data_IF_749664538131
#
_entry.id   IF_749664538131
#
_cell.length_a   1.000
_cell.length_b   1.000
_cell.length_c   1.000
_cell.angle_alpha   90.00
_cell.angle_beta   90.00
_cell.angle_gamma   90.00
#
_symmetry.space_group_name_H-M   'P 1'
#
loop_
_entity.id
_entity.type
_entity.pdbx_description
1 polymer ?
#
# COMPACT_ATOMS: atom_id res chain seq x y z
N UNK A 1 -7.53 -39.35 -4.89
CA UNK A 1 -8.51 -37.93 -4.70
C UNK A 1 -7.80 -36.44 -3.49
N UNK A 2 -7.91 -35.76 -4.51
CA UNK A 2 -6.39 -34.59 -3.62
C UNK A 2 -7.96 -33.84 -2.70
N UNK A 3 -7.76 -33.93 -1.70
CA UNK A 3 -8.50 -32.88 -0.89
C UNK A 3 -7.92 -31.77 -1.59
N UNK A 4 -8.92 -30.88 -2.30
CA UNK A 4 -8.67 -30.11 -2.46
C UNK A 4 -9.79 -29.01 -1.37
N UNK A 5 -8.21 -28.71 -0.03
CA UNK A 5 -9.44 -27.45 0.89
C UNK A 5 -9.69 -26.35 -0.16
N UNK A 6 -10.62 -26.18 -0.26
CA UNK A 6 -11.03 -24.63 -1.02
C UNK A 6 -10.97 -23.84 -0.09
N UNK A 7 -9.62 -23.05 -0.46
CA UNK A 7 -9.14 -22.17 0.57
C UNK A 7 -9.79 -20.79 0.46
N UNK A 8 -10.44 -20.12 1.61
CA UNK A 8 -11.64 -19.11 1.15
C UNK A 8 -11.26 -18.02 0.59
N UNK A 9 -9.80 -17.53 0.66
CA UNK A 9 -8.37 -16.34 0.17
C UNK A 9 -7.82 -17.17 -0.66
N UNK A 10 -7.26 -16.28 -1.68
CA UNK A 10 -5.99 -16.81 -2.43
C UNK A 10 -5.05 -16.68 -1.46
N UNK A 11 -3.81 -17.59 -1.81
CA UNK A 11 -2.60 -17.79 -1.49
C UNK A 11 -1.54 -16.30 -1.97
N UNK A 12 -1.02 -15.46 -1.13
CA UNK A 12 -1.20 -15.71 0.45
C UNK A 12 -1.75 -15.26 1.64
N UNK A 13 -3.01 -14.89 0.99
CA UNK A 13 -4.02 -14.60 2.62
C UNK A 13 -4.52 -15.65 3.07
N UNK A 14 -4.34 -14.89 4.20
CA UNK A 14 -5.25 -16.36 5.73
C UNK A 14 -6.42 -16.09 6.06
N UNK A 15 -7.10 -16.47 6.97
CA UNK A 15 -8.45 -16.22 7.15
C UNK A 15 -8.06 -16.33 8.72
N UNK A 16 -8.71 -14.71 9.55
CA UNK A 16 -8.61 -14.20 10.63
C UNK A 16 -9.12 -15.33 11.22
N UNK A 17 -8.91 -15.84 12.20
CA UNK A 17 -9.74 -17.04 13.32
C UNK A 17 -10.66 -16.15 13.90
N UNK A 18 -10.72 -14.91 14.52
CA UNK A 18 -11.81 -14.34 15.52
C UNK A 18 -12.58 -13.72 14.13
N UNK A 19 -12.30 -12.97 13.38
CA UNK A 19 -12.85 -11.79 12.60
C UNK A 19 -13.24 -12.36 11.44
N UNK A 20 -12.61 -13.67 10.98
CA UNK A 20 -13.22 -14.34 9.60
C UNK A 20 -12.78 -13.40 8.48
N UNK A 21 -11.99 -12.37 8.51
CA UNK A 21 -11.49 -11.65 7.53
C UNK A 21 -10.14 -12.07 7.18
N UNK A 22 -9.63 -11.54 5.53
CA UNK A 22 -8.62 -12.31 5.01
C UNK A 22 -7.39 -11.03 5.69
N UNK A 23 -6.46 -11.67 5.60
CA UNK A 23 -5.16 -10.99 6.39
C UNK A 23 -3.73 -11.25 5.84
N UNK A 24 -2.75 -11.01 5.47
CA UNK A 24 -1.17 -11.56 5.48
C UNK A 24 -0.49 -11.70 6.79
N UNK A 25 0.41 -12.27 6.80
CA UNK A 25 1.20 -12.03 7.95
C UNK A 25 2.51 -11.89 7.29
N UNK A 26 3.52 -10.93 8.20
CA UNK A 26 4.88 -11.09 7.79
C UNK A 26 5.63 -12.21 8.12
N UNK A 27 6.87 -13.14 7.48
CA UNK A 27 7.83 -13.39 7.56
C UNK A 27 8.69 -13.46 8.97
N UNK A 28 9.17 -14.17 9.71
CA UNK A 28 10.26 -14.19 10.28
C UNK A 28 11.55 -12.87 9.97
N UNK A 29 11.98 -11.87 11.18
CA UNK A 29 11.65 -11.91 12.12
C UNK A 29 10.42 -11.01 12.49
N UNK A 30 9.32 -10.85 11.38
CA UNK A 30 8.02 -9.73 12.13
C UNK A 30 7.10 -10.59 11.78
N UNK A 31 7.08 -11.73 12.37
CA UNK A 31 5.49 -12.98 12.47
C UNK A 31 4.32 -12.38 13.13
N UNK A 32 5.12 -11.85 14.32
CA UNK A 32 4.32 -11.07 15.34
C UNK A 32 3.50 -9.65 14.32
N UNK A 33 4.13 -9.26 12.91
CA UNK A 33 3.04 -8.08 12.12
C UNK A 33 2.12 -8.83 11.11
N UNK A 34 0.92 -8.63 11.14
CA UNK A 34 0.28 -8.64 9.97
C UNK A 34 -0.30 -7.48 9.35
N UNK A 35 -0.96 -7.64 8.31
CA UNK A 35 -1.43 -6.41 7.38
C UNK A 35 -3.53 -7.01 7.20
N UNK A 36 -3.92 -6.48 7.34
CA UNK A 36 -5.58 -6.87 7.54
C UNK A 36 -6.19 -5.37 6.85
N UNK A 37 -7.91 -5.43 6.51
CA UNK A 37 -8.70 -4.49 6.14
C UNK A 37 -8.45 -3.43 6.83
N UNK A 38 -9.10 -2.07 6.86
CA UNK A 38 -9.41 -0.81 7.86
C UNK A 38 -10.05 -1.02 8.26
N UNK A 39 -10.26 -0.37 9.68
CA UNK A 39 -11.80 -0.45 10.74
C UNK A 39 -11.51 1.07 10.98
N UNK A 40 -13.02 1.01 11.31
CA UNK A 40 -13.40 2.80 11.70
C UNK A 40 -12.33 3.21 13.00
N UNK A 41 -12.14 1.94 14.03
CA UNK A 41 -11.40 2.00 15.16
C UNK A 41 -10.04 2.68 14.64
N UNK A 42 -9.42 2.54 14.03
CA UNK A 42 -8.15 2.75 13.23
C UNK A 42 -7.60 4.75 13.34
N UNK A 43 -8.87 4.96 13.59
CA UNK A 43 -9.22 7.04 12.95
C UNK A 43 -8.73 7.46 13.62
N UNK A 44 -8.01 7.26 15.37
CA UNK A 44 -6.91 8.56 16.17
C UNK A 44 -5.70 7.64 16.09
N UNK A 45 -5.40 6.45 16.07
CA UNK A 45 -4.30 6.35 15.70
C UNK A 45 -3.75 6.62 14.09
N UNK A 46 -4.42 6.56 12.97
CA UNK A 46 -3.83 7.45 12.12
C UNK A 46 -4.18 8.84 12.23
N UNK A 47 -4.53 8.93 12.52
CA UNK A 47 -4.33 11.10 13.33
C UNK A 47 -2.82 11.47 13.81
N UNK A 48 -2.86 10.62 14.86
CA UNK A 48 -1.41 10.31 15.94
C UNK A 48 -0.28 9.72 15.14
N UNK A 49 -0.87 9.35 14.16
CA UNK A 49 0.63 8.93 13.12
C UNK A 49 1.02 9.83 11.95
N UNK A 50 -0.20 10.21 11.35
CA UNK A 50 0.34 11.39 9.88
C UNK A 50 0.78 12.90 10.86
N UNK A 51 0.29 13.05 12.19
CA UNK A 51 1.04 14.52 12.75
C UNK A 51 2.22 14.48 13.60
N UNK A 52 2.68 13.17 13.66
CA UNK A 52 4.09 12.60 13.59
C UNK A 52 5.16 13.35 13.04
N UNK A 53 6.18 14.12 13.46
CA UNK A 53 6.79 15.41 12.83
C UNK A 53 7.50 13.98 11.89
N UNK A 54 8.08 13.01 12.32
CA UNK A 54 9.31 12.08 11.90
C UNK A 54 8.25 11.65 11.19
N UNK A 55 7.31 11.76 10.41
CA UNK A 55 6.64 10.57 9.74
C UNK A 55 5.49 12.28 8.09
N UNK A 56 5.06 12.94 8.93
CA UNK A 56 4.28 13.92 8.38
C UNK A 56 5.50 14.64 7.41
N UNK A 57 6.65 15.02 7.88
CA UNK A 57 7.87 16.07 6.92
C UNK A 57 7.64 14.72 5.73
N UNK A 58 7.67 13.39 5.85
CA UNK A 58 8.48 12.71 5.04
C UNK A 58 7.10 12.56 3.78
N UNK A 59 5.71 12.99 3.69
CA UNK A 59 4.28 12.31 3.13
C UNK A 59 4.13 13.87 2.12
N UNK A 60 4.27 13.93 1.41
CA UNK A 60 3.58 14.83 0.32
C UNK A 60 2.13 14.69 -0.09
N UNK A 61 1.41 13.31 -0.15
CA UNK A 61 -0.33 13.62 -0.08
C UNK A 61 -1.06 13.65 0.85
N UNK A 62 -0.76 13.36 2.11
CA UNK A 62 -2.16 13.75 3.85
C UNK A 62 -1.63 14.76 3.74
N UNK A 63 -2.87 16.32 4.29
CA UNK A 63 -2.96 17.24 4.35
C UNK A 63 -2.19 17.47 5.79
N UNK A 64 -1.61 18.46 6.30
CA UNK A 64 -1.05 18.94 7.48
C UNK A 64 -1.77 19.97 7.80
N UNK A 65 -1.88 20.01 8.89
CA UNK A 65 -2.59 19.07 9.86
C UNK A 65 -3.20 18.07 9.68
N UNK A 66 -3.35 16.59 9.93
CA UNK A 66 -4.17 15.52 9.93
C UNK A 66 -4.84 15.86 10.55
N UNK A 67 -6.58 16.22 10.21
CA UNK A 67 -7.62 16.16 11.04
C UNK A 67 -8.76 14.78 10.81
N UNK A 68 -9.36 14.85 12.28
CA UNK A 68 -10.05 13.77 12.23
C UNK A 68 -11.48 13.49 11.27
N UNK A 69 -11.63 14.40 10.35
CA UNK A 69 -12.45 14.19 8.68
C UNK A 69 -11.83 14.06 7.67
N UNK A 70 -10.51 14.33 7.72
CA UNK A 70 -9.91 13.83 6.72
C UNK A 70 -9.20 11.99 7.17
N UNK A 71 -9.60 11.86 8.53
CA UNK A 71 -9.28 10.17 8.71
C UNK A 71 -10.22 9.44 8.41
N UNK A 72 -11.51 10.35 9.06
CA UNK A 72 -13.05 9.27 8.72
C UNK A 72 -12.83 9.08 7.27
N UNK A 73 -13.08 10.21 6.38
CA UNK A 73 -13.45 10.41 4.96
C UNK A 73 -12.44 8.94 3.99
N UNK A 74 -11.35 9.10 4.22
CA UNK A 74 -10.32 8.32 3.98
C UNK A 74 -10.30 6.56 4.49
N UNK A 75 -10.42 6.87 5.94
CA UNK A 75 -10.44 5.26 6.02
C UNK A 75 -12.12 4.38 5.43
N UNK A 76 -13.27 5.21 5.66
CA UNK A 76 -14.30 5.10 5.15
C UNK A 76 -14.34 4.57 4.15
N UNK A 77 -14.06 5.16 2.59
CA UNK A 77 -13.53 4.82 0.82
C UNK A 77 -12.71 4.06 1.15
N UNK A 78 -12.01 3.82 2.01
CA UNK A 78 -10.89 2.22 1.88
C UNK A 78 -11.51 0.78 2.65
N UNK A 79 -12.77 1.44 3.43
CA UNK A 79 -13.22 -0.09 4.27
C UNK A 79 -14.23 -0.35 2.84
N UNK A 80 -14.72 0.84 2.36
CA UNK A 80 -15.63 0.14 0.98
C UNK A 80 -15.32 -0.16 -0.45
N UNK A 81 -13.82 0.19 -0.96
CA UNK A 81 -13.22 -0.50 -1.25
C UNK A 81 -12.58 -2.11 -1.40
N UNK A 82 -12.24 -1.98 0.12
CA UNK A 82 -11.61 -3.70 0.53
C UNK A 82 -12.83 -4.64 0.57
N UNK A 83 -13.62 -4.10 0.96
CA UNK A 83 -15.18 -4.99 0.89
C UNK A 83 -15.68 -5.26 0.16
N UNK A 84 -15.87 -4.29 -1.20
CA UNK A 84 -15.90 -5.22 -2.47
C UNK A 84 -15.16 -5.90 -3.36
N UNK A 85 -13.82 -6.19 -2.79
CA UNK A 85 -13.05 -6.78 -3.31
C UNK A 85 -12.87 -8.51 -2.74
N UNK A 86 -13.26 -8.41 -0.94
CA UNK A 86 -13.62 -9.30 -0.45
C UNK A 86 -15.20 -10.00 -0.60
N UNK A 87 -16.00 -9.57 -1.07
CA UNK A 87 -17.05 -9.83 -0.91
C UNK A 87 -16.99 -10.74 -2.71
N UNK A 88 -16.18 -10.12 -3.30
CA UNK A 88 -16.00 -10.64 -5.23
C UNK A 88 -14.75 -12.15 -4.91
N UNK A 89 -13.96 -12.22 -3.54
CA UNK A 89 -13.65 -13.64 -3.09
C UNK A 89 -14.54 -14.21 -2.84
N UNK A 90 -15.13 -14.07 -1.61
CA UNK A 90 -15.98 -14.57 -1.39
C UNK A 90 -16.99 -15.47 -2.05
N UNK A 91 -17.28 -14.83 -3.28
CA UNK A 91 -18.42 -15.34 -4.28
C UNK A 91 -17.27 -16.28 -5.11
N UNK A 92 -16.18 -15.71 -5.50
CA UNK A 92 -15.32 -17.05 -6.33
C UNK A 92 -15.18 -18.16 -5.55
N UNK A 93 -15.78 -18.42 -4.41
CA UNK A 93 -15.18 -19.94 -3.11
C UNK A 93 -14.62 -20.39 -3.65
N UNK A 94 -13.48 -19.81 -3.74
CA UNK A 94 -12.35 -20.87 -3.65
C UNK A 94 -11.75 -21.27 -5.10
N UNK A 95 -12.56 -20.89 -5.93
CA UNK A 95 -12.18 -20.96 -7.52
C UNK A 95 -11.65 -19.82 -8.41
N UNK A 96 -10.67 -19.79 -7.59
CA UNK A 96 -9.36 -18.37 -8.05
C UNK A 96 -8.57 -19.05 -9.02
N UNK A 97 -8.77 -20.08 -10.03
CA UNK A 97 -8.24 -19.98 -10.92
C UNK A 97 -9.11 -19.50 -12.43
N UNK A 98 -10.08 -19.05 -12.08
CA UNK A 98 -11.40 -18.99 -13.40
C UNK A 98 -11.28 -17.15 -12.96
N UNK A 99 -11.14 -16.61 -11.53
CA UNK A 99 -11.18 -15.43 -10.65
C UNK A 99 -9.66 -14.62 -11.73
N UNK A 100 -9.89 -14.06 -12.80
CA UNK A 100 -9.04 -13.39 -13.16
C UNK A 100 -7.91 -12.46 -12.44
N UNK A 101 -8.08 -11.77 -12.18
CA UNK A 101 -7.67 -10.65 -11.62
C UNK A 101 -8.33 -9.65 -10.61
N UNK A 102 -8.32 -8.70 -9.45
CA UNK A 102 -8.97 -7.92 -8.35
C UNK A 102 -8.51 -6.38 -8.37
N UNK A 103 -9.40 -5.65 -8.78
CA UNK A 103 -9.26 -4.29 -8.71
C UNK A 103 -8.24 -4.02 -7.40
N UNK A 104 -8.36 -4.28 -6.40
CA UNK A 104 -7.52 -3.60 -5.17
C UNK A 104 -7.40 -4.51 -4.46
N UNK A 105 -6.01 -4.46 -3.50
CA UNK A 105 -5.71 -5.57 -2.13
C UNK A 105 -6.88 -5.42 -1.11
N UNK A 106 -7.38 -6.35 -0.59
CA UNK A 106 -8.48 -6.69 0.17
C UNK A 106 -7.83 -5.95 1.60
N UNK A 107 -5.93 -6.06 1.71
CA UNK A 107 -5.66 -5.34 3.00
C UNK A 107 -4.47 -4.14 2.88
N UNK A 108 -4.40 -3.57 3.84
CA UNK A 108 -3.64 -2.65 4.11
C UNK A 108 -2.57 -1.91 5.35
N UNK A 109 -4.00 -2.30 6.25
CA UNK A 109 -3.21 -1.70 8.06
C UNK A 109 -2.36 -3.09 8.64
N UNK A 110 -1.33 -2.27 8.28
CA UNK A 110 -0.47 -2.94 9.79
C UNK A 110 -0.39 -3.08 10.85
N UNK A 111 -0.49 -4.02 11.46
CA UNK A 111 -0.75 -4.13 13.03
C UNK A 111 0.43 -5.26 13.45
N UNK A 112 0.68 -4.73 14.52
CA UNK A 112 1.55 -5.42 15.43
C UNK A 112 0.43 -6.46 16.62
N UNK A 113 0.62 -7.64 16.49
CA UNK A 113 -0.03 -8.94 17.74
C UNK A 113 0.38 -8.41 18.44
N UNK A 114 0.45 -7.90 19.61
CA UNK A 114 1.18 -8.08 21.26
C UNK A 114 0.21 -9.43 21.67
N UNK A 115 1.40 -9.62 22.91
CA UNK A 115 0.15 -10.94 24.04
C UNK A 115 -1.04 -10.82 24.33
N UNK A 116 -1.50 -12.37 24.30
CA UNK A 116 -3.36 -11.89 24.60
C UNK A 116 -4.05 -12.03 23.36
N UNK A 117 -3.10 -11.30 22.15
CA UNK A 117 -3.82 -11.65 21.04
C UNK A 117 -4.69 -9.74 20.66
N UNK A 118 -4.14 -9.13 21.18
CA UNK A 118 -4.12 -7.27 21.05
C UNK A 118 -3.76 -7.08 19.81
N UNK A 119 -4.39 -6.55 19.00
CA UNK A 119 -3.91 -6.24 17.27
C UNK A 119 -4.03 -4.57 17.22
N UNK A 120 -2.34 -3.94 17.81
CA UNK A 120 -2.19 -2.54 17.64
C UNK A 120 -2.63 -2.06 16.24
N UNK A 121 -2.66 -1.13 15.68
CA UNK A 121 -2.91 -0.43 14.70
C UNK A 121 -1.35 0.91 14.31
N UNK A 122 -0.37 0.33 13.38
CA UNK A 122 0.91 0.72 13.29
C UNK A 122 1.39 1.29 12.26
N UNK A 123 0.83 0.86 11.11
CA UNK A 123 0.71 1.90 10.08
C UNK A 123 -0.27 1.63 8.73
N UNK A 124 0.78 1.74 7.60
CA UNK A 124 -0.65 1.40 6.39
C UNK A 124 0.59 0.96 5.17
N UNK A 125 -0.16 0.52 4.26
CA UNK A 125 0.84 -0.32 3.11
C UNK A 125 -0.47 -0.46 1.91
N UNK A 126 -0.76 0.49 1.15
CA UNK A 126 -1.30 0.72 0.07
C UNK A 126 -0.98 0.91 -1.24
N UNK A 127 -1.53 -0.37 -2.14
CA UNK A 127 -1.30 -0.25 -3.35
C UNK A 127 -2.73 -0.07 -4.39
N UNK A 128 -2.56 0.53 -5.19
CA UNK A 128 -3.40 1.31 -6.01
C UNK A 128 -2.60 1.91 -7.57
N UNK A 129 -3.48 2.15 -8.68
CA UNK A 129 -3.55 2.69 -9.73
C UNK A 129 -2.78 3.98 -9.62
N UNK A 130 -1.24 4.18 -10.33
CA UNK A 130 -0.85 5.18 -10.27
C UNK A 130 -1.25 6.57 -10.49
N UNK A 131 -1.36 7.59 -9.80
CA UNK A 131 -1.86 9.08 -10.08
C UNK A 131 -0.40 10.09 -11.09
N UNK A 132 0.48 9.49 -11.18
CA UNK A 132 1.13 10.05 -12.17
C UNK A 132 2.03 11.22 -11.10
N UNK A 133 2.16 11.26 -9.95
CA UNK A 133 2.68 11.80 -8.66
C UNK A 133 4.14 12.55 -9.58
N UNK A 134 5.07 12.00 -9.95
CA UNK A 134 6.23 12.43 -10.77
C UNK A 134 6.11 13.72 -11.91
N UNK A 135 4.97 13.59 -12.65
CA UNK A 135 4.71 14.36 -13.99
C UNK A 135 4.43 15.70 -13.13
N UNK A 136 5.17 16.58 -13.29
CA UNK A 136 5.02 17.82 -13.67
C UNK A 136 3.62 18.92 -14.04
N UNK A 137 3.37 18.16 -15.13
CA UNK A 137 2.63 19.19 -16.20
C UNK A 137 1.28 18.51 -15.46
N UNK A 138 0.58 19.15 -14.33
CA UNK A 138 -0.51 18.59 -13.71
C UNK A 138 -1.94 18.05 -15.46
N UNK A 139 -1.93 18.93 -16.59
CA UNK A 139 -2.86 18.87 -17.37
C UNK A 139 -2.40 16.87 -17.75
N UNK A 140 -1.31 17.03 -18.41
CA UNK A 140 -0.67 15.63 -18.58
C UNK A 140 -1.02 14.89 -17.34
N UNK A 141 -0.12 15.12 -16.35
CA UNK A 141 -0.41 14.11 -15.22
C UNK A 141 -1.87 13.67 -14.56
N UNK A 142 -2.58 14.35 -15.28
CA UNK A 142 -4.37 14.03 -15.01
C UNK A 142 -4.89 12.90 -16.41
N UNK A 143 -4.31 13.56 -17.75
CA UNK A 143 -4.86 12.94 -18.69
C UNK A 143 -3.97 11.57 -18.40
N UNK A 144 -2.65 11.09 -18.07
CA UNK A 144 -1.98 9.56 -17.94
C UNK A 144 -2.70 8.78 -16.86
N UNK A 145 -3.16 9.74 -15.74
CA UNK A 145 -4.09 9.02 -14.65
C UNK A 145 -5.90 8.93 -15.05
N UNK A 146 -6.27 8.95 -15.93
CA UNK A 146 -7.15 9.00 -16.72
C UNK A 146 -7.16 8.08 -17.45
N UNK A 147 -6.29 7.67 -18.38
CA UNK A 147 -5.83 6.63 -19.22
C UNK A 147 -5.37 5.05 -18.56
N UNK A 148 -4.92 5.47 -16.94
CA UNK A 148 -4.28 4.17 -16.29
C UNK A 148 -5.38 3.87 -15.71
N UNK A 149 -6.74 4.80 -15.30
CA UNK A 149 -7.52 4.53 -14.67
C UNK A 149 -8.70 3.64 -15.47
N UNK A 150 -8.80 3.99 -16.73
CA UNK A 150 -9.82 3.60 -17.78
C UNK A 150 -9.54 2.04 -18.32
N UNK A 151 -7.88 1.85 -18.19
CA UNK A 151 -7.83 0.09 -18.17
C UNK A 151 -8.69 -0.95 -17.78
N UNK A 152 -8.65 -2.02 -18.35
CA UNK A 152 -9.73 -3.33 -17.95
C UNK A 152 -8.67 -3.59 -16.39
N UNK A 153 -9.74 -4.22 -15.84
CA UNK A 153 -9.19 -5.45 -14.21
C UNK A 153 -8.15 -6.31 -14.81
N UNK A 154 -6.64 -6.07 -14.27
CA UNK A 154 -5.83 -6.79 -14.87
C UNK A 154 -5.09 -6.79 -16.42
N UNK A 155 -5.27 -5.36 -16.82
CA UNK A 155 -4.78 -5.26 -18.05
C UNK A 155 -2.85 -4.80 -17.69
N UNK A 156 -1.97 -5.59 -17.95
CA UNK A 156 -0.42 -5.29 -17.77
C UNK A 156 0.06 -4.24 -18.05
N UNK A 157 -0.36 -3.90 -19.26
CA UNK A 157 0.05 -1.86 -18.71
C UNK A 157 -1.24 -0.65 -17.55
N UNK A 158 -1.61 -1.45 -16.69
CA UNK A 158 -1.57 -0.61 -15.84
C UNK A 158 -0.52 -0.47 -14.86
N UNK A 159 -0.26 1.28 -14.22
CA UNK A 159 0.69 1.32 -13.77
C UNK A 159 0.07 1.50 -12.35
N UNK A 160 1.10 0.38 -11.39
CA UNK A 160 0.63 0.72 -9.70
C UNK A 160 1.38 1.46 -9.16
N UNK A 161 1.25 2.14 -8.11
CA UNK A 161 2.11 2.61 -6.62
C UNK A 161 1.53 2.75 -5.74
N UNK A 162 2.59 2.38 -4.68
CA UNK A 162 2.84 2.48 -3.36
C UNK A 162 2.54 3.56 -2.50
N UNK A 163 1.95 3.44 -1.68
CA UNK A 163 1.99 4.76 -0.52
C UNK A 163 1.86 3.53 0.80
N UNK A 164 2.57 4.45 1.86
CA UNK A 164 3.00 3.80 3.29
C UNK A 164 3.81 4.71 3.89
N UNK A 165 3.07 4.19 5.22
CA UNK A 165 3.74 4.98 6.59
C UNK A 165 3.59 4.14 7.34
N UNK A 166 4.87 3.94 8.66
CA UNK A 166 4.61 3.72 9.90
C UNK A 166 4.80 4.40 10.74
N UNK A 167 4.15 3.79 12.20
CA UNK A 167 4.35 4.84 13.32
C UNK A 167 6.30 5.05 13.62
N UNK A 168 6.31 6.00 14.00
CA UNK A 168 7.88 5.88 14.55
C UNK A 168 8.60 5.35 15.50
N UNK A 169 7.90 4.68 16.19
CA UNK A 169 8.52 3.32 17.32
C UNK A 169 8.28 1.81 16.60
N UNK A 170 7.69 1.73 15.30
CA UNK A 170 8.45 0.50 14.40
C UNK A 170 9.22 0.98 13.36
N UNK A 171 9.69 2.22 13.06
CA UNK A 171 10.84 2.14 12.34
C UNK A 171 12.24 1.54 12.40
N UNK A 172 13.31 1.47 11.51
CA UNK A 172 14.24 0.77 11.65
C UNK A 172 14.13 -1.03 11.49
N UNK A 173 13.18 -1.45 11.58
CA UNK A 173 12.56 -2.96 12.32
C UNK A 173 12.44 -4.04 11.02
N UNK A 174 12.59 -3.57 9.94
CA UNK A 174 12.34 -4.09 8.33
C UNK A 174 10.94 -4.27 8.12
N UNK A 175 10.03 -4.08 9.03
CA UNK A 175 8.76 -4.10 8.82
C UNK A 175 8.45 -3.14 7.60
N UNK A 176 8.78 -2.45 7.07
CA UNK A 176 7.74 -1.65 5.62
C UNK A 176 8.37 -2.46 4.56
N UNK A 177 9.80 -2.87 4.66
CA UNK A 177 10.59 -4.01 3.60
C UNK A 177 9.56 -5.09 3.63
N UNK A 178 9.94 -5.94 4.84
CA UNK A 178 8.58 -7.31 4.61
C UNK A 178 6.68 -6.74 4.07
N UNK A 179 6.21 -5.95 4.21
CA UNK A 179 5.07 -5.46 4.66
C UNK A 179 4.94 -5.32 2.50
N UNK A 180 5.54 -4.74 2.03
CA UNK A 180 5.95 -3.98 0.39
C UNK A 180 5.90 -5.87 0.01
N UNK A 181 6.72 -6.48 0.75
CA UNK A 181 7.01 -7.91 0.05
C UNK A 181 5.93 -8.57 -0.30
N UNK A 182 5.61 -8.64 0.77
CA UNK A 182 4.16 -9.88 1.54
C UNK A 182 2.47 -9.25 0.60
N UNK A 183 2.57 -7.60 0.28
CA UNK A 183 1.49 -7.46 -0.93
C UNK A 183 2.02 -7.33 -1.86
N UNK A 184 2.70 -7.59 -2.75
CA UNK A 184 3.32 -7.98 -3.65
C UNK A 184 3.33 -9.40 -3.95
N UNK A 185 3.84 -10.03 -3.46
CA UNK A 185 3.48 -11.90 -3.54
C UNK A 185 1.86 -11.74 -3.60
N UNK A 186 1.33 -11.20 -3.24
CA UNK A 186 -0.82 -11.20 -3.60
C UNK A 186 -0.44 -10.69 -4.89
N UNK A 187 -0.41 -9.15 -5.03
CA UNK A 187 -0.70 -8.49 -5.93
C UNK A 187 -0.49 -8.51 -6.93
N UNK A 188 1.13 -9.10 -7.03
CA UNK A 188 1.50 -9.76 -8.60
C UNK A 188 0.37 -10.97 -9.65
N UNK A 189 -0.02 -12.17 -8.69
CA UNK A 189 -0.29 -12.61 -9.61
C UNK A 189 -1.91 -12.37 -9.40
N UNK A 190 -2.44 -11.72 -7.70
CA UNK A 190 -3.97 -11.88 -8.17
C UNK A 190 -4.50 -10.18 -8.78
N UNK A 191 -3.66 -9.17 -9.45
CA UNK A 191 -4.18 -7.91 -9.55
C UNK A 191 -3.10 -7.68 -11.16
N UNK A 192 -2.64 -8.77 -11.38
CA UNK A 192 -2.06 -8.74 -12.80
C UNK A 192 -0.77 -7.60 -12.92
N UNK A 193 0.17 -7.32 -11.72
CA UNK A 193 0.90 -6.15 -11.38
C UNK A 193 2.29 -6.41 -12.29
N UNK A 194 2.55 -5.72 -13.53
CA UNK A 194 3.93 -5.82 -13.71
C UNK A 194 4.62 -4.36 -13.95
N UNK A 195 3.93 -3.38 -13.74
CA UNK A 195 4.53 -2.14 -13.42
C UNK A 195 4.12 -1.16 -12.31
N UNK A 196 5.50 -0.96 -11.53
CA UNK A 196 4.99 0.08 -10.18
C UNK A 196 6.04 1.36 -10.50
N UNK A 197 5.45 2.26 -10.15
CA UNK A 197 5.91 3.20 -10.04
C UNK A 197 5.97 3.82 -8.93
N UNK A 198 7.25 4.00 -8.11
CA UNK A 198 6.95 5.01 -6.33
C UNK A 198 8.03 5.82 -6.15
N UNK A 199 7.07 6.78 -5.09
CA UNK A 199 8.25 8.12 -5.13
C UNK A 199 8.74 8.56 -3.83
N UNK A 200 9.83 8.98 -3.64
CA UNK A 200 9.67 9.47 -2.12
C UNK A 200 10.54 10.80 -2.09
N UNK A 201 10.51 11.37 -1.14
CA UNK A 201 11.26 12.64 -1.37
C UNK A 201 13.16 11.97 -1.21
N UNK A 202 13.79 12.63 -1.93
CA UNK A 202 15.49 12.32 -2.23
C UNK A 202 16.34 12.23 -1.02
N UNK A 203 16.14 12.95 0.06
CA UNK A 203 16.33 12.86 1.36
C UNK A 203 16.31 11.64 2.00
N UNK A 204 14.79 10.91 1.59
CA UNK A 204 14.86 9.63 2.67
C UNK A 204 15.07 8.69 2.20
N UNK A 205 16.33 8.63 2.39
CA UNK A 205 17.31 7.20 2.40
C UNK A 205 16.69 6.44 3.17
N UNK A 206 15.91 6.13 4.11
CA UNK A 206 15.35 5.06 4.57
C UNK A 206 14.22 4.54 3.88
N UNK A 207 13.47 5.17 3.22
CA UNK A 207 11.96 4.56 2.14
C UNK A 207 12.62 4.19 0.80
N UNK A 208 13.53 5.14 0.19
CA UNK A 208 14.42 4.31 -0.69
C UNK A 208 15.20 2.83 -0.58
N UNK A 209 16.10 2.97 0.40
CA UNK A 209 15.73 1.40 0.67
C UNK A 209 15.15 0.56 1.23
N UNK A 210 13.50 0.70 1.33
CA UNK A 210 12.89 0.16 1.37
C UNK A 210 12.66 -0.94 0.16
N UNK A 211 12.47 -0.04 -0.98
CA UNK A 211 12.08 -0.29 -2.15
C UNK A 211 13.13 -0.96 -3.24
N UNK A 212 14.33 -0.17 -2.91
CA UNK A 212 15.59 -1.10 -3.00
C UNK A 212 15.37 -2.83 -2.79
N UNK A 213 15.53 -3.13 -1.49
CA UNK A 213 15.67 -4.38 -0.90
C UNK A 213 14.06 -5.09 -1.11
N UNK A 214 13.39 -4.39 -2.09
CA UNK A 214 12.39 -5.35 -2.66
C UNK A 214 12.75 -5.03 -4.51
N UNK A 215 13.50 -4.98 -4.77
CA UNK A 215 14.62 -5.09 -6.08
C UNK A 215 13.53 -3.96 -6.99
N UNK A 216 13.33 -2.92 -6.90
CA UNK A 216 13.17 -1.33 -7.40
C UNK A 216 14.48 -0.72 -7.79
N UNK A 217 14.14 0.07 -8.89
CA UNK A 217 15.88 0.28 -9.37
C UNK A 217 14.99 2.29 -9.49
N UNK A 218 16.05 2.60 -9.15
CA UNK A 218 16.13 4.32 -9.07
C UNK A 218 16.10 4.29 -10.58
N UNK A 219 15.28 5.43 -10.64
CA UNK A 219 15.34 6.00 -12.66
C UNK A 219 15.44 6.97 -12.94
N UNK A 220 15.09 8.48 -11.77
CA UNK A 220 15.87 9.48 -12.02
C UNK A 220 15.19 10.67 -10.84
N UNK A 221 16.21 11.70 -10.23
CA UNK A 221 15.29 12.27 -9.22
C UNK A 221 15.11 13.45 -10.26
N UNK A 222 14.11 14.07 -9.97
CA UNK A 222 13.64 15.09 -9.90
C UNK A 222 14.32 16.26 -9.16
N UNK A 223 14.95 17.40 -9.46
CA UNK A 223 15.30 18.44 -8.45
C UNK A 223 14.30 19.19 -8.28
N UNK A 224 14.08 20.22 -7.53
CA UNK A 224 13.12 21.20 -6.89
C UNK A 224 11.98 20.82 -7.48
N UNK A 225 11.07 19.49 -6.76
CA UNK A 225 10.11 19.02 -7.36
C UNK A 225 8.91 20.13 -6.92
N UNK A 226 8.66 20.20 -5.85
CA UNK A 226 7.82 20.88 -4.94
C UNK A 226 8.07 21.94 -4.41
N UNK A 227 6.71 22.67 -3.67
CA UNK A 227 7.21 23.36 -2.02
C UNK A 227 6.21 22.44 -1.09
N UNK A 228 7.45 22.28 0.00
CA UNK A 228 6.30 21.93 1.04
C UNK A 228 5.26 22.77 1.76
N UNK A 229 3.74 22.53 2.16
CA UNK A 229 3.41 23.54 2.52
C UNK A 229 4.23 24.21 3.82
N UNK A 230 3.32 25.20 4.10
CA UNK A 230 3.83 26.67 5.30
C UNK A 230 4.28 25.98 6.37
N UNK A 231 3.11 24.92 6.41
CA UNK A 231 2.45 23.99 7.90
C UNK A 231 3.86 23.22 8.19
N UNK A 232 4.46 23.05 7.26
CA UNK A 232 5.60 21.73 6.92
C UNK A 232 7.03 22.72 6.86
N UNK A 233 7.39 24.13 7.39
CA UNK A 233 8.14 25.14 7.13
C UNK A 233 8.49 25.25 5.81
N UNK A 234 7.97 24.69 4.75
CA UNK A 234 7.86 25.24 3.41
C UNK A 234 9.28 25.18 2.62
N UNK A 235 10.01 23.96 2.81
CA UNK A 235 10.60 23.51 2.12
C UNK A 235 10.79 22.98 0.71
N UNK A 236 11.49 23.48 -0.02
CA UNK A 236 11.91 22.96 -1.43
C UNK A 236 12.05 21.23 -1.51
N UNK A 237 11.86 20.45 -2.06
CA UNK A 237 11.92 19.26 -1.80
C UNK A 237 12.42 19.06 -3.55
N UNK A 238 12.82 17.77 -3.47
CA UNK A 238 13.52 16.75 -4.85
C UNK A 238 12.77 15.44 -4.98
N UNK A 239 12.59 15.03 -5.82
CA UNK A 239 11.36 13.53 -5.52
C UNK A 239 12.41 12.52 -6.45
N UNK A 240 12.37 11.14 -5.79
CA UNK A 240 13.35 10.29 -6.11
C UNK A 240 12.41 9.38 -6.79
N UNK A 241 12.41 9.00 -8.12
CA UNK A 241 11.40 7.97 -8.96
C UNK A 241 12.19 6.84 -8.90
N UNK A 242 11.45 5.73 -8.00
CA UNK A 242 12.26 4.12 -8.32
C UNK A 242 11.03 3.72 -9.01
N UNK A 243 11.04 2.37 -10.02
CA UNK A 243 10.67 1.73 -10.34
C UNK A 243 10.97 0.30 -9.86
N UNK A 244 9.85 -0.58 -10.17
CA UNK A 244 9.81 -1.98 -10.40
C UNK A 244 9.21 -2.90 -11.51
N UNK A 245 9.76 -3.59 -12.07
CA UNK A 245 8.97 -4.07 -13.42
C UNK A 245 9.33 -5.52 -13.28
N UNK A 246 8.10 -6.83 -13.57
CA UNK A 246 8.29 -7.85 -13.89
C UNK A 246 8.75 -8.23 -14.66
N UNK A 247 10.17 -9.08 -13.98
CA UNK A 247 11.03 -9.99 -14.98
C UNK A 247 10.25 -11.21 -15.86
N UNK A 248 10.05 -10.85 -17.12
CA UNK A 248 9.90 -11.70 -18.52
C UNK A 248 8.25 -11.72 -18.49
N UNK A 249 8.05 -11.18 -19.86
CA UNK A 249 6.62 -11.32 -20.24
C UNK A 249 6.06 -12.90 -20.81
N UNK A 250 6.16 -13.58 -19.61
CA UNK A 250 4.80 -15.27 -20.27
C UNK A 250 3.92 -14.85 -19.56
#
# INVERSE_FOLDING_TARGET
MASTTNKRYPHPLQVHPKTGEPYLRLPAPNDNIIITPSRVTDVDATIAILNDVRVAMNLSGPPYPYLHEHAVSWIDMQIAEQRKVIEEMDRAAGDFEQTKYFENCPVQCIREVKEGDEEVFIGNVKISRSNFLPVRDKEEANRLQKENSARPVGDPDIEWFFGDYLAPSHHGKGIMSAAIKAVMDWAVPMMNVHHINVTANADNAASLRVFEKNGYTHLETIEDFGKQVESKGGRTYSLAVMEWRKEGKE
#
